data_IF_087844547557
#
_entry.id   IF_087844547557
#
_cell.length_a   1.000
_cell.length_b   1.000
_cell.length_c   1.000
_cell.angle_alpha   90.00
_cell.angle_beta   90.00
_cell.angle_gamma   90.00
#
_symmetry.space_group_name_H-M   'P 1'
#
loop_
_entity.id
_entity.type
_entity.pdbx_description
1 polymer ?
#
# COMPACT_ATOMS: atom_id res chain seq x y z
N UNK A 1 1.09 33.18 14.56
CA UNK A 1 0.87 32.26 13.24
C UNK A 1 0.70 31.33 12.83
N UNK A 2 -0.67 30.88 12.47
CA UNK A 2 -1.42 29.34 12.83
C UNK A 2 -0.12 28.94 11.22
N UNK A 3 0.16 27.70 12.21
CA UNK A 3 0.65 26.54 10.89
C UNK A 3 -0.23 26.33 10.43
N UNK A 4 -0.11 25.55 8.83
CA UNK A 4 -1.04 25.33 8.21
C UNK A 4 -1.26 23.98 8.70
N UNK A 5 -2.41 23.17 9.19
CA UNK A 5 -2.64 21.98 9.63
C UNK A 5 -2.81 21.28 8.59
N UNK A 6 -2.30 21.05 7.25
CA UNK A 6 -2.61 19.84 6.34
C UNK A 6 -2.65 18.68 6.80
N UNK A 7 -3.66 17.71 6.00
CA UNK A 7 -3.85 16.47 6.32
C UNK A 7 -2.82 15.50 5.98
N UNK A 8 -3.02 13.89 6.56
CA UNK A 8 -1.47 13.68 6.07
C UNK A 8 -0.96 13.20 4.10
N UNK A 9 -2.42 12.95 3.78
CA UNK A 9 -2.03 13.14 2.03
C UNK A 9 -1.87 14.29 1.15
N UNK A 10 -1.92 15.69 2.21
CA UNK A 10 -1.95 16.84 1.83
C UNK A 10 -0.15 17.38 2.02
N UNK A 11 0.11 16.47 3.37
CA UNK A 11 1.58 16.89 3.65
C UNK A 11 2.50 15.75 2.71
N UNK A 12 2.09 14.77 2.10
CA UNK A 12 2.84 13.82 1.42
C UNK A 12 1.87 14.17 0.15
N UNK A 13 2.13 14.25 -0.78
CA UNK A 13 1.17 14.16 -2.30
C UNK A 13 1.60 13.08 -2.97
N UNK A 14 0.74 12.47 -3.75
CA UNK A 14 1.19 11.32 -4.55
C UNK A 14 2.17 11.63 -5.81
N UNK A 15 1.47 13.07 -6.16
CA UNK A 15 2.48 13.80 -7.09
C UNK A 15 4.13 14.00 -6.75
N UNK A 16 3.98 14.11 -5.46
CA UNK A 16 5.57 14.55 -4.40
C UNK A 16 5.99 12.79 -4.21
N UNK A 17 5.39 12.06 -4.52
CA UNK A 17 5.82 10.13 -4.17
C UNK A 17 6.30 10.21 -5.31
N UNK A 18 5.58 10.05 -6.22
CA UNK A 18 6.09 9.93 -7.63
C UNK A 18 7.54 10.43 -8.51
N UNK A 19 7.41 11.61 -8.34
CA UNK A 19 8.96 12.57 -8.12
C UNK A 19 9.72 12.05 -7.67
N UNK A 20 9.91 11.68 -6.11
CA UNK A 20 10.81 11.49 -5.29
C UNK A 20 11.25 10.15 -5.71
N UNK A 21 10.60 9.28 -5.13
CA UNK A 21 10.43 7.39 -5.56
C UNK A 21 10.68 6.67 -6.98
N UNK A 22 9.77 7.84 -7.92
CA UNK A 22 10.28 7.29 -9.52
C UNK A 22 11.71 7.85 -10.42
N UNK A 23 11.92 9.01 -9.33
CA UNK A 23 12.48 10.13 -9.73
C UNK A 23 14.00 10.38 -9.46
N UNK A 24 14.17 10.75 -8.23
CA UNK A 24 15.07 11.31 -6.94
C UNK A 24 15.77 9.58 -6.34
N UNK A 25 15.40 8.70 -6.97
CA UNK A 25 16.28 7.27 -6.51
C UNK A 25 16.14 7.12 -4.87
N UNK A 26 17.49 6.80 -4.11
CA UNK A 26 17.40 6.51 -2.86
C UNK A 26 17.40 7.84 -1.79
N UNK A 27 17.60 8.84 -2.18
CA UNK A 27 18.00 9.95 -1.70
C UNK A 27 16.03 10.48 -1.27
N UNK A 28 15.16 10.21 -2.56
CA UNK A 28 13.74 10.77 -2.31
C UNK A 28 13.25 9.89 -1.44
N UNK A 29 13.49 8.33 -1.72
CA UNK A 29 12.71 7.18 -0.38
C UNK A 29 13.15 7.28 0.71
N UNK A 30 14.25 7.84 1.08
CA UNK A 30 14.91 8.19 2.96
C UNK A 30 13.46 9.42 3.16
N UNK A 31 13.65 10.40 2.49
CA UNK A 31 12.78 11.55 3.03
C UNK A 31 10.90 11.23 2.94
N UNK A 32 10.57 9.97 2.38
CA UNK A 32 9.35 9.34 2.12
C UNK A 32 8.97 8.70 3.37
N UNK A 33 10.45 8.39 3.95
CA UNK A 33 10.29 7.04 5.23
C UNK A 33 10.44 7.81 6.19
N UNK A 34 10.36 8.86 6.80
CA UNK A 34 10.56 9.72 7.83
C UNK A 34 9.39 9.72 8.33
N UNK A 35 9.27 8.88 10.30
CA UNK A 35 8.70 8.60 11.00
C UNK A 35 7.17 9.83 10.44
N UNK A 36 6.00 9.59 9.84
CA UNK A 36 4.74 10.58 10.40
C UNK A 36 3.99 9.57 11.18
N UNK A 37 3.77 10.42 12.26
CA UNK A 37 2.81 10.01 13.10
C UNK A 37 1.41 10.21 13.13
N UNK A 38 0.47 9.33 12.31
CA UNK A 38 -0.92 9.60 12.11
C UNK A 38 -1.49 8.67 12.55
N UNK A 39 -2.34 8.92 14.34
CA UNK A 39 -3.20 8.07 14.50
C UNK A 39 -4.47 7.57 13.85
N UNK A 40 -4.56 7.57 12.52
CA UNK A 40 -5.65 7.03 11.92
C UNK A 40 -5.96 5.87 11.56
N UNK A 41 -7.02 4.98 11.51
CA UNK A 41 -7.17 3.48 11.03
C UNK A 41 -6.98 3.37 9.38
N UNK A 42 -6.23 2.54 9.07
CA UNK A 42 -5.42 1.95 7.78
C UNK A 42 -6.78 1.64 6.99
N UNK A 43 -8.13 1.92 7.27
CA UNK A 43 -8.95 1.26 6.36
C UNK A 43 -9.60 2.78 4.97
N UNK A 44 -9.73 2.56 4.32
CA UNK A 44 -9.69 3.32 3.14
C UNK A 44 -11.20 3.76 3.38
N UNK A 45 -11.90 4.59 3.09
CA UNK A 45 -13.22 5.77 2.94
C UNK A 45 -13.53 4.46 1.83
N UNK A 46 -15.21 4.80 2.24
CA UNK A 46 -16.44 3.74 1.05
C UNK A 46 -15.95 3.80 0.07
N UNK A 47 -15.69 5.31 -0.67
CA UNK A 47 -15.64 5.59 -1.93
C UNK A 47 -14.16 4.97 -2.85
N UNK A 48 -13.11 4.97 -2.07
CA UNK A 48 -12.34 4.27 -2.16
C UNK A 48 -12.12 2.72 -2.14
N UNK A 49 -12.76 2.26 -1.49
CA UNK A 49 -13.31 0.66 -1.17
C UNK A 49 -14.61 0.59 -2.79
N UNK A 50 -15.41 1.13 -2.80
CA UNK A 50 -16.06 1.11 -4.19
C UNK A 50 -15.30 1.00 -5.34
N UNK A 51 -14.42 2.35 -5.33
CA UNK A 51 -13.71 2.29 -6.65
C UNK A 51 -12.71 1.08 -6.93
N UNK A 52 -11.64 0.53 -6.13
CA UNK A 52 -11.42 -0.58 -5.93
C UNK A 52 -11.96 -2.00 -6.41
N UNK A 53 -13.35 -2.11 -5.71
CA UNK A 53 -14.01 -2.94 -6.51
C UNK A 53 -14.98 -2.95 -7.57
N UNK A 54 -14.74 -1.69 -8.61
CA UNK A 54 -15.27 -1.38 -9.86
C UNK A 54 -14.03 -1.64 -10.27
N UNK A 55 -12.53 -1.03 -9.96
CA UNK A 55 -11.60 -1.82 -10.95
C UNK A 55 -11.06 -3.24 -10.62
N UNK A 56 -11.42 -3.77 -9.73
CA UNK A 56 -11.19 -5.62 -10.11
C UNK A 56 -12.47 -6.54 -11.45
N UNK A 57 -13.67 -5.83 -11.24
CA UNK A 57 -14.38 -5.92 -12.92
C UNK A 57 -13.60 -5.22 -13.95
N UNK A 58 -13.44 -4.31 -14.11
CA UNK A 58 -12.73 -4.04 -15.31
C UNK A 58 -11.37 -4.72 -15.61
N UNK A 59 -11.60 -5.28 -16.94
CA UNK A 59 -10.05 -6.06 -17.56
C UNK A 59 -8.77 -5.15 -17.22
N UNK A 60 -8.65 -4.20 -17.19
CA UNK A 60 -7.71 -3.16 -17.29
C UNK A 60 -7.12 -2.74 -15.69
N UNK A 61 -7.98 -2.87 -15.12
CA UNK A 61 -8.13 -2.74 -13.64
C UNK A 61 -7.79 -3.84 -12.93
N UNK A 62 -8.37 -4.85 -13.46
CA UNK A 62 -7.76 -6.17 -12.76
C UNK A 62 -6.21 -6.77 -13.02
N UNK A 63 -5.66 -6.15 -14.47
CA UNK A 63 -4.61 -5.59 -14.83
C UNK A 63 -3.29 -5.49 -13.67
N UNK A 64 -3.88 -4.51 -13.28
CA UNK A 64 -3.46 -3.46 -12.40
C UNK A 64 -2.79 -4.41 -10.57
N UNK A 65 -4.05 -4.58 -9.98
CA UNK A 65 -4.76 -5.22 -8.96
C UNK A 65 -3.31 -6.78 -9.15
N UNK A 66 -3.83 -7.61 -10.27
CA UNK A 66 -3.11 -8.89 -10.31
C UNK A 66 -1.92 -8.28 -10.26
N UNK A 67 -0.75 -7.54 -11.35
CA UNK A 67 0.41 -7.12 -10.90
C UNK A 67 0.61 -6.69 -9.83
N UNK A 68 -0.19 -6.21 -8.44
CA UNK A 68 0.28 -5.61 -7.33
C UNK A 68 0.02 -6.88 -6.68
N UNK A 69 -0.46 -7.90 -6.81
CA UNK A 69 -0.73 -9.25 -6.15
C UNK A 69 0.71 -9.77 -5.78
N UNK A 70 0.88 -9.80 -7.66
CA UNK A 70 2.40 -10.43 -7.65
C UNK A 70 3.57 -9.76 -7.01
N UNK A 71 3.59 -8.84 -6.95
CA UNK A 71 4.67 -7.63 -6.31
C UNK A 71 4.59 -8.06 -4.64
N UNK A 72 3.50 -8.12 -4.03
CA UNK A 72 2.97 -8.41 -2.35
C UNK A 72 2.80 -9.69 -2.26
N UNK A 73 1.55 -10.68 -2.65
CA UNK A 73 1.21 -11.60 -1.67
C UNK A 73 1.96 -12.98 -2.97
N UNK A 74 2.43 -13.17 -3.63
CA UNK A 74 2.40 -14.19 -4.41
C UNK A 74 4.11 -14.02 -4.57
N UNK A 75 4.95 -12.78 -4.37
CA UNK A 75 6.50 -13.38 -4.60
C UNK A 75 6.73 -14.51 -3.41
N UNK A 76 7.88 -14.93 -3.78
CA UNK A 76 8.32 -15.94 -2.66
C UNK A 76 8.89 -15.55 -1.87
N UNK A 77 9.41 -15.89 -0.53
CA UNK A 77 10.36 -15.47 0.14
C UNK A 77 11.25 -16.68 -0.57
N UNK A 78 12.86 -15.63 0.04
CA UNK A 78 13.69 -16.21 -0.76
C UNK A 78 14.78 -16.59 0.58
N UNK A 79 14.79 -17.45 1.58
CA UNK A 79 15.50 -17.66 2.63
C UNK A 79 16.90 -19.06 2.98
N UNK A 80 16.98 -19.32 1.66
CA UNK A 80 17.85 -20.52 1.68
C UNK A 80 19.22 -20.52 1.89
N UNK A 81 19.90 -20.81 2.89
CA UNK A 81 21.34 -20.36 3.86
C UNK A 81 21.25 -19.00 4.35
N UNK A 82 20.62 -18.74 4.75
CA UNK A 82 20.36 -18.20 5.98
C UNK A 82 20.40 -18.44 7.22
N UNK A 83 20.86 -17.47 8.17
CA UNK A 83 21.11 -17.99 9.45
C UNK A 83 19.48 -17.71 10.46
N UNK A 84 18.96 -18.33 11.65
CA UNK A 84 18.03 -17.87 12.21
C UNK A 84 17.71 -16.62 11.98
N UNK A 85 18.47 -15.46 12.43
CA UNK A 85 18.17 -13.79 12.99
C UNK A 85 18.00 -13.81 10.82
N UNK A 86 18.65 -13.83 10.22
CA UNK A 86 18.60 -13.22 8.62
C UNK A 86 17.54 -14.06 8.47
N UNK A 87 16.69 -15.03 8.50
CA UNK A 87 15.96 -15.51 8.05
C UNK A 87 14.58 -14.91 8.95
N UNK A 88 14.52 -14.68 10.39
CA UNK A 88 13.27 -13.42 11.14
C UNK A 88 13.28 -12.29 10.23
N UNK A 89 14.64 -11.52 9.92
CA UNK A 89 14.35 -10.30 9.33
C UNK A 89 13.74 -10.24 8.04
N UNK A 90 14.32 -10.77 6.71
CA UNK A 90 13.52 -11.62 5.81
C UNK A 90 12.14 -11.76 6.44
N UNK A 91 11.67 -12.30 6.98
CA UNK A 91 10.32 -12.81 7.50
C UNK A 91 9.59 -11.31 7.87
N UNK A 92 10.02 -10.71 8.81
CA UNK A 92 9.13 -9.92 9.12
C UNK A 92 9.53 -8.29 7.92
N UNK A 93 10.16 -8.41 7.13
CA UNK A 93 10.22 -7.30 5.82
C UNK A 93 8.78 -7.67 4.78
N UNK A 94 8.48 -9.66 5.07
CA UNK A 94 8.24 -10.19 4.30
C UNK A 94 6.10 -9.83 4.66
N UNK A 95 6.14 -9.71 5.93
CA UNK A 95 5.02 -9.56 6.40
C UNK A 95 4.48 -7.78 6.11
N UNK A 96 5.38 -7.17 6.27
CA UNK A 96 4.98 -5.82 6.00
C UNK A 96 4.42 -5.57 4.37
N UNK A 97 4.94 -6.19 3.33
CA UNK A 97 4.69 -6.35 1.84
C UNK A 97 3.44 -7.01 2.15
N UNK A 98 3.06 -8.29 3.01
CA UNK A 98 1.88 -8.88 2.75
C UNK A 98 0.91 -8.06 3.29
N UNK A 99 1.22 -7.58 3.74
CA UNK A 99 0.08 -6.45 4.83
C UNK A 99 -0.50 -4.93 3.82
N UNK A 100 0.21 -4.96 2.80
CA UNK A 100 -0.51 -4.17 1.69
C UNK A 100 -1.28 -4.30 0.77
N UNK A 101 -1.01 -6.05 0.46
CA UNK A 101 -1.95 -7.02 -0.23
C UNK A 101 -3.46 -7.43 0.27
N UNK A 102 -3.01 -7.69 1.47
CA UNK A 102 -4.44 -7.90 3.07
C UNK A 102 -5.44 -6.69 2.48
N UNK A 103 -4.80 -5.44 2.53
CA UNK A 103 -4.88 -4.16 2.84
C UNK A 103 -6.30 -3.81 1.79
N UNK A 104 -5.51 -4.37 0.71
CA UNK A 104 -6.00 -4.03 -0.37
C UNK A 104 -7.10 -4.73 -1.01
N UNK A 105 -7.37 -5.92 -0.90
CA UNK A 105 -8.52 -7.49 -0.80
C UNK A 105 -9.21 -7.45 -0.13
N UNK A 106 -8.75 -6.93 1.37
CA UNK A 106 -10.12 -6.55 2.24
C UNK A 106 -11.02 -5.26 1.59
N UNK A 107 -10.60 -4.24 1.15
CA UNK A 107 -10.83 -2.92 0.43
C UNK A 107 -11.66 -3.12 -0.25
N UNK A 108 -11.22 -4.54 -1.34
CA UNK A 108 -11.88 -5.06 -2.13
C UNK A 108 -13.17 -5.31 -1.55
N UNK A 109 -12.95 -6.71 -1.21
CA UNK A 109 -14.47 -7.38 -0.51
C UNK A 109 -15.17 -6.28 0.26
N UNK A 110 -14.98 -5.24 1.25
CA UNK A 110 -15.65 -4.47 1.24
C UNK A 110 -16.60 -3.66 0.47
N UNK A 111 -16.32 -3.13 -0.35
CA UNK A 111 -16.36 -2.38 -1.71
C UNK A 111 -17.19 -3.26 -1.92
N UNK A 112 -17.47 -4.50 -2.49
CA UNK A 112 -18.31 -5.59 -3.29
C UNK A 112 -19.48 -5.38 -2.15
N UNK A 113 -19.68 -5.75 -1.07
CA UNK A 113 -20.63 -5.46 -0.36
C UNK A 113 -21.19 -4.18 -0.09
N UNK A 114 -20.77 -3.26 -0.39
CA UNK A 114 -21.24 -1.99 -0.53
C UNK A 114 -22.26 -1.75 -1.37
N UNK A 115 -21.63 -2.68 -2.98
CA UNK A 115 -22.04 -2.17 -3.95
C UNK A 115 -23.66 -3.14 -4.28
N UNK A 116 -23.10 -4.23 -3.12
CA UNK A 116 -24.64 -5.06 -3.18
C UNK A 116 -25.87 -4.83 -2.40
N UNK A 117 -25.29 -3.58 -1.60
CA UNK A 117 -26.68 -3.04 -0.80
C UNK A 117 -27.20 -2.07 -1.21
N UNK A 118 -26.67 -1.43 -2.85
CA UNK A 118 -27.51 -0.33 -3.18
C UNK A 118 -27.82 -0.62 -4.71
#
# INVERSE_FOLDING_TARGET
MSEPLFGGRQAQSLDSMVARAGGEGWDGLEELLKPQIANQPLQPSDHVAKTLATLCRDPRGREVIEWLMDITLRAPLRATGKTFEETALLTASRQGINGVGEAVLAAIAHGQKLSEKS
#
